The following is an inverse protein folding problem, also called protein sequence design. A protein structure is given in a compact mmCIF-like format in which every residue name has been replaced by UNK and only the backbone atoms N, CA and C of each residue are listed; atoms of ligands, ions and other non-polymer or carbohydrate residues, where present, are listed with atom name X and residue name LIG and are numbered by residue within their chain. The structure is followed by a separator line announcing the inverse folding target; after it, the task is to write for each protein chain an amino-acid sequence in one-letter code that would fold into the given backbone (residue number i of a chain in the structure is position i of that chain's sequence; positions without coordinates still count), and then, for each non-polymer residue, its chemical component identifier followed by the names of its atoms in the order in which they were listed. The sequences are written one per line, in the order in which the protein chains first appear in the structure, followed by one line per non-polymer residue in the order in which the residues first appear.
data_IF_238640879870
#
_entry.id   IF_238640879870
#
_cell.length_a   1.000
_cell.length_b   1.000
_cell.length_c   1.000
_cell.angle_alpha   90.00
_cell.angle_beta   90.00
_cell.angle_gamma   90.00
#
_symmetry.space_group_name_H-M   'P 1'
#
loop_
_entity.id
_entity.type
_entity.pdbx_description
1 polymer ?
#
# COMPACT_ATOMS: atom_id res chain seq x y z
N UNK A 1 -4.29 -20.70 11.92
CA UNK A 1 -4.93 -19.80 11.11
C UNK A 1 -4.38 -18.32 11.78
N UNK A 2 -3.17 -17.60 10.85
CA UNK A 2 -2.64 -16.50 11.78
C UNK A 2 -3.95 -15.27 11.37
N UNK A 3 -4.09 -14.85 12.52
CA UNK A 3 -5.18 -13.56 12.75
C UNK A 3 -4.54 -12.37 11.93
N UNK A 4 -5.98 -11.94 10.97
CA UNK A 4 -4.88 -10.85 9.83
C UNK A 4 -5.82 -11.46 8.72
N UNK A 5 -5.16 -10.13 7.76
CA UNK A 5 -5.95 -10.14 6.18
C UNK A 5 -5.91 -11.72 5.70
N UNK A 6 -7.35 -11.80 5.10
CA UNK A 6 -7.73 -12.78 4.10
C UNK A 6 -7.56 -12.88 2.93
N UNK A 7 -7.32 -13.93 1.89
CA UNK A 7 -7.41 -13.61 0.79
C UNK A 7 -7.94 -13.00 0.08
N UNK A 8 -9.39 -12.64 0.54
CA UNK A 8 -10.69 -11.76 -0.15
C UNK A 8 -10.02 -10.47 0.26
N UNK A 9 -9.49 -9.99 1.29
CA UNK A 9 -8.76 -8.42 1.66
C UNK A 9 -7.49 -8.15 0.77
N UNK A 10 -6.88 -9.54 0.54
CA UNK A 10 -5.92 -9.35 -0.31
C UNK A 10 -6.35 -8.98 -1.79
N UNK A 11 -7.05 -9.63 -2.00
CA UNK A 11 -7.56 -9.49 -3.78
C UNK A 11 -8.22 -8.09 -3.71
N UNK A 12 -9.14 -7.80 -2.75
CA UNK A 12 -9.82 -6.50 -2.73
C UNK A 12 -8.51 -5.12 -3.06
N UNK A 13 -7.01 -5.33 -1.84
CA UNK A 13 -6.22 -4.72 -2.25
C UNK A 13 -5.77 -4.17 -3.42
N UNK A 14 -5.60 -5.85 -4.28
CA UNK A 14 -5.12 -5.69 -5.09
C UNK A 14 -5.92 -5.06 -6.12
N UNK A 15 -7.13 -5.12 -6.25
CA UNK A 15 -8.27 -4.37 -7.23
C UNK A 15 -8.40 -3.15 -6.78
N UNK A 16 -7.39 -2.08 -5.78
CA UNK A 16 -7.82 -1.05 -5.68
C UNK A 16 -6.48 -0.30 -5.78
N UNK A 17 -5.31 -0.98 -6.35
CA UNK A 17 -3.84 -0.57 -5.95
C UNK A 17 -3.31 -0.14 -7.97
N UNK A 18 -4.58 -0.54 -8.62
CA UNK A 18 -4.11 -0.15 -10.58
C UNK A 18 -3.15 1.24 -10.01
N UNK A 19 -2.01 0.79 -11.25
CA UNK A 19 -1.41 1.93 -11.51
C UNK A 19 0.29 2.45 -10.34
N UNK A 20 -0.25 1.63 -9.37
CA UNK A 20 0.76 1.73 -7.91
C UNK A 20 1.85 1.28 -8.69
N UNK A 21 3.13 1.71 -8.48
CA UNK A 21 4.51 0.91 -8.48
C UNK A 21 4.92 0.42 -7.38
N UNK A 22 6.05 -0.34 -7.19
CA UNK A 22 6.16 -1.26 -6.23
C UNK A 22 6.36 0.04 -4.90
N UNK A 23 7.13 0.86 -4.96
CA UNK A 23 7.62 1.81 -4.40
C UNK A 23 6.05 2.53 -3.61
N UNK A 24 5.11 2.93 -4.13
CA UNK A 24 3.87 3.19 -3.85
C UNK A 24 2.93 2.28 -3.08
N UNK A 25 3.31 0.62 -3.36
CA UNK A 25 2.63 -0.09 -2.57
C UNK A 25 3.60 -0.50 -1.17
N UNK A 26 4.89 -0.47 -0.79
CA UNK A 26 5.38 -0.50 0.10
C UNK A 26 5.07 0.87 1.01
N UNK A 27 5.09 2.42 0.49
CA UNK A 27 4.37 2.94 0.82
C UNK A 27 2.99 2.84 2.00
N UNK A 28 2.30 2.40 0.84
CA UNK A 28 0.79 2.31 1.16
C UNK A 28 0.47 1.02 2.60
N UNK A 29 1.26 0.36 2.33
CA UNK A 29 1.66 -0.94 3.45
C UNK A 29 2.10 -0.17 4.90
N UNK A 30 3.15 0.75 4.79
CA UNK A 30 3.34 1.57 5.47
C UNK A 30 2.42 2.46 6.51
N UNK A 31 1.98 2.42 5.47
CA UNK A 31 0.86 3.78 5.88
C UNK A 31 -0.32 2.99 6.75
N UNK A 32 -0.82 1.76 6.08
CA UNK A 32 -2.15 0.62 6.71
C UNK A 32 -1.70 0.87 7.89
N UNK A 33 -0.08 0.17 8.27
CA UNK A 33 0.40 -0.38 9.46
C UNK A 33 0.24 0.35 10.77
N UNK A 34 -0.03 1.53 10.23
CA UNK A 34 0.43 3.12 11.59
C UNK A 34 -1.10 3.37 12.01
N UNK A 35 -2.39 2.74 10.73
CA UNK A 35 -3.54 3.35 11.63
C UNK A 35 -3.70 2.40 12.72
N UNK A 36 -3.48 1.03 13.14
CA UNK A 36 -3.83 0.35 14.57
C UNK A 36 -2.63 1.42 15.48
N UNK A 37 -1.40 1.95 15.24
CA UNK A 37 -1.00 2.15 15.89
C UNK A 37 -1.57 3.64 16.58
N UNK A 38 -1.93 4.20 15.67
CA UNK A 38 -2.79 5.53 15.67
C UNK A 38 -4.25 5.51 16.54
N UNK A 39 -4.65 4.39 16.14
CA UNK A 39 -5.75 4.32 17.46
C UNK A 39 -5.40 3.99 18.63
N UNK A 40 -4.26 3.83 19.23
CA UNK A 40 -3.71 3.82 20.56
C UNK A 40 -4.10 4.99 21.71
N UNK A 41 -4.27 5.85 22.33
CA UNK A 41 -4.39 6.74 23.48
C UNK A 41 -3.06 6.85 23.52
N UNK A 42 -2.88 8.33 23.15
CA UNK A 42 -1.48 9.29 23.35
C UNK A 42 -0.64 8.94 24.31
N UNK A 43 -1.33 8.73 25.40
CA UNK A 43 -0.84 8.73 27.02
C UNK A 43 -0.34 7.78 27.08
N UNK A 44 -0.82 6.58 26.59
CA UNK A 44 -0.91 4.94 26.81
C UNK A 44 0.29 4.27 25.67
N UNK A 45 0.76 5.39 24.65
CA UNK A 45 1.62 4.70 23.78
C UNK A 45 3.24 4.72 24.28
N UNK A 46 3.26 5.16 24.97
CA UNK A 46 4.79 5.16 26.09
C UNK A 46 4.79 3.62 26.78
N UNK A 47 3.82 3.03 27.24
CA UNK A 47 3.43 1.69 27.72
C UNK A 47 2.58 1.04 27.12
N UNK A 48 2.41 0.67 25.67
CA UNK A 48 2.32 0.07 24.87
C UNK A 48 3.04 -1.05 24.65
N UNK A 49 2.63 -2.40 25.01
CA UNK A 49 3.32 -3.48 24.77
C UNK A 49 2.90 -3.72 22.94
N UNK A 50 3.79 -4.54 22.12
CA UNK A 50 3.38 -5.05 20.58
C UNK A 50 2.21 -5.63 20.91
N UNK A 51 1.48 -6.94 22.06
CA UNK A 51 0.65 -7.25 22.56
C UNK A 51 -0.57 -6.47 22.55
N UNK A 52 -0.36 -5.45 22.40
CA UNK A 52 -1.91 -4.28 22.60
C UNK A 52 -1.71 -3.93 21.26
N UNK A 53 -1.12 -3.68 20.09
CA UNK A 53 -1.85 -3.45 18.30
C UNK A 53 -2.77 -4.39 18.20
N UNK A 54 -3.88 -4.14 17.56
CA UNK A 54 -4.67 -5.01 16.93
C UNK A 54 -3.66 -5.62 15.75
N UNK A 55 -4.65 -6.72 14.71
CA UNK A 55 -3.93 -6.81 14.33
C UNK A 55 -4.49 -6.09 12.67
N UNK A 56 -3.75 -6.27 11.52
CA UNK A 56 -4.30 -5.25 10.36
C UNK A 56 -5.88 -5.47 9.63
N UNK A 57 -6.81 -5.11 9.33
CA UNK A 57 -7.86 -5.14 8.93
C UNK A 57 -7.87 -4.54 7.17
N UNK A 58 -8.68 -4.85 6.43
CA UNK A 58 -8.78 -4.48 5.77
C UNK A 58 -9.23 -2.90 5.66
N UNK A 59 -9.78 -2.03 6.31
CA UNK A 59 -10.69 -0.83 6.59
C UNK A 59 -9.11 -0.20 6.97
N UNK A 60 -8.15 -0.72 7.29
CA UNK A 60 -6.88 0.33 7.59
C UNK A 60 -6.23 0.89 6.26
N UNK A 61 -6.25 -0.36 4.92
CA UNK A 61 -5.94 -0.37 4.07
C UNK A 61 -6.87 1.11 2.97
N UNK A 62 -8.28 0.97 3.17
CA UNK A 62 -9.05 1.52 2.97
C UNK A 62 -8.85 3.47 3.49
N UNK A 63 -8.35 3.42 4.82
CA UNK A 63 -7.44 4.75 5.26
C UNK A 63 -6.42 5.11 4.77
N UNK A 64 -5.16 3.92 4.55
CA UNK A 64 -4.19 3.95 3.83
C UNK A 64 -3.95 4.46 2.17
N UNK A 65 -5.30 4.18 1.29
CA UNK A 65 -5.16 4.45 0.05
C UNK A 65 -6.10 5.50 0.13
N UNK A 66 -6.82 6.36 0.97
CA UNK A 66 -6.84 8.04 0.84
C UNK A 66 -5.65 9.13 1.05
N UNK A 67 -4.49 8.43 1.06
CA UNK A 67 -3.66 9.10 1.57
C UNK A 67 -2.18 8.70 0.68
N UNK A 68 -2.57 7.68 0.38
CA UNK A 68 -1.30 6.62 -0.90
C UNK A 68 -1.59 7.16 -2.15
N UNK A 69 -1.06 7.85 -2.83
CA UNK A 69 -2.19 7.74 -4.42
C UNK A 69 -0.73 7.36 -5.36
N UNK A 70 -0.83 6.82 -6.28
CA UNK A 70 0.31 5.90 -7.18
C UNK A 70 1.01 7.36 -7.97
N UNK A 71 2.36 7.12 -7.68
CA UNK A 71 3.29 7.63 -8.13
C UNK A 71 4.00 7.97 -9.40
N UNK A 72 3.08 7.16 -10.23
CA UNK A 72 3.73 6.93 -11.99
C UNK A 72 2.92 7.43 -12.61
N UNK A 73 2.95 8.66 -13.10
CA UNK A 73 2.37 9.39 -14.33
C UNK A 73 2.33 7.96 -15.15
N UNK A 74 0.99 7.55 -15.81
CA UNK A 74 0.47 7.35 -17.50
C UNK A 74 1.19 7.44 -18.54
N UNK A 75 1.29 8.89 -18.49
CA UNK A 75 2.16 9.49 -19.52
C UNK A 75 3.32 9.33 -19.29
N UNK A 76 4.40 8.79 -18.72
CA UNK A 76 5.84 8.72 -18.06
C UNK A 76 5.64 7.06 -18.72
N UNK A 77 4.79 6.49 -18.07
CA UNK A 77 4.53 4.85 -18.83
C UNK A 77 4.57 4.68 -20.00
N UNK A 78 3.33 5.64 -20.20
CA UNK A 78 3.84 5.75 -22.29
C UNK A 78 4.56 6.76 -23.17
N UNK A 79 5.81 7.12 -22.19
CA UNK A 79 6.51 7.58 -23.20
C UNK A 79 7.84 6.89 -23.02
N UNK A 80 8.08 6.37 -22.09
CA UNK A 80 8.86 4.66 -22.13
C UNK A 80 8.21 3.08 -22.82
N UNK A 81 7.66 2.77 -23.02
CA UNK A 81 7.01 2.17 -23.45
C UNK A 81 6.93 2.45 -25.21
N UNK A 82 6.75 3.75 -25.53
CA UNK A 82 6.97 4.48 -26.63
C UNK A 82 8.56 3.98 -27.02
N UNK A 83 9.72 4.44 -26.15
CA UNK A 83 11.12 4.57 -25.72
C UNK A 83 11.45 3.02 -26.37
N UNK A 84 10.67 2.12 -25.66
CA UNK A 84 11.13 0.63 -25.89
C UNK A 84 11.25 -0.01 -26.76
N UNK A 85 9.91 0.36 -27.52
CA UNK A 85 9.22 -0.42 -28.79
C UNK A 85 10.26 0.54 -29.84
N UNK A 86 10.43 2.01 -29.83
CA UNK A 86 11.36 2.28 -31.32
C UNK A 86 13.17 1.76 -30.88
N UNK A 87 13.38 1.94 -29.86
CA UNK A 87 14.60 1.49 -29.50
C UNK A 87 15.24 -0.19 -29.57
N UNK A 88 14.34 -0.77 -29.40
CA UNK A 88 14.14 -2.24 -29.68
C UNK A 88 13.97 -2.59 -31.01
N UNK A 89 14.04 -1.71 -32.01
CA UNK A 89 14.16 -2.24 -33.26
C UNK A 89 15.78 -1.71 -34.03
N UNK A 90 16.60 -1.61 -33.22
CA UNK A 90 17.79 -1.43 -33.99
C UNK A 90 18.80 -2.71 -33.68
N UNK A 91 18.34 -4.21 -33.96
CA UNK A 91 19.04 -5.21 -34.11
C UNK A 91 19.48 -5.74 -34.80
#
# INVERSE_FOLDING_TARGET
MAAGLSDSDIRWIASQTHGYSNSDLVALCKEAAMVPVRDIDRKKLVTCDETKLRNLRCSDFDQALLVIRPSSNVRTLHALADFARRAGQGG
#
